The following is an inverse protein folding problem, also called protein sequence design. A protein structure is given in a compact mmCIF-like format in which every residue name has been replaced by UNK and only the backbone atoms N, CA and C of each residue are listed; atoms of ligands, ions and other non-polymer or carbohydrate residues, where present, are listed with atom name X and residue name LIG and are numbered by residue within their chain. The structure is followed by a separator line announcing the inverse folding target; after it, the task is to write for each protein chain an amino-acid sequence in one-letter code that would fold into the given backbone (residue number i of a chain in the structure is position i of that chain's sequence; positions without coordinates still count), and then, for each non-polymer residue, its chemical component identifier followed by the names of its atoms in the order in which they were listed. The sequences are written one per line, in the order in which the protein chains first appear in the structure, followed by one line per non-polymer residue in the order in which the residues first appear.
data_IF_667584126658
#
_entry.id   IF_667584126658
#
_cell.length_a   1.000
_cell.length_b   1.000
_cell.length_c   1.000
_cell.angle_alpha   90.00
_cell.angle_beta   90.00
_cell.angle_gamma   90.00
#
_symmetry.space_group_name_H-M   'P 1'
#
loop_
_entity.id
_entity.type
_entity.pdbx_description
1 polymer ?
#
# COMPACT_ATOMS: atom_id res chain seq x y z
N UNK A 1 12.43 -14.47 -5.23
CA UNK A 1 12.35 -15.59 -4.40
C UNK A 1 11.17 -14.98 -3.09
N UNK A 2 12.71 -14.82 -2.71
CA UNK A 2 11.68 -14.25 -1.26
C UNK A 2 10.20 -13.20 -1.09
N UNK A 3 10.91 -12.42 -2.09
CA UNK A 3 9.61 -11.29 -2.37
C UNK A 3 8.08 -12.30 -2.59
N UNK A 4 8.13 -13.14 -3.63
CA UNK A 4 7.03 -13.64 -4.08
C UNK A 4 6.39 -14.66 -3.03
N UNK A 5 7.41 -15.29 -1.97
CA UNK A 5 7.18 -16.09 -1.28
C UNK A 5 6.30 -15.53 -0.18
N UNK A 6 6.71 -14.33 0.25
CA UNK A 6 6.17 -13.38 1.11
C UNK A 6 4.99 -13.19 0.87
N UNK A 7 4.63 -12.88 -0.24
CA UNK A 7 3.30 -12.11 -0.81
C UNK A 7 2.57 -13.56 -1.30
N UNK A 8 2.39 -14.78 -1.15
CA UNK A 8 2.08 -15.92 -1.78
C UNK A 8 1.36 -16.05 -0.12
N UNK A 9 2.53 -16.35 1.16
CA UNK A 9 1.92 -16.65 2.43
C UNK A 9 1.22 -15.47 3.24
N UNK A 10 1.04 -14.26 2.85
CA UNK A 10 0.41 -13.52 2.88
C UNK A 10 -1.21 -13.10 1.96
N UNK A 11 -0.96 -13.90 0.96
CA UNK A 11 -3.07 -14.91 0.51
C UNK A 11 -2.96 -15.47 0.68
N UNK A 12 -2.35 -16.20 1.26
CA UNK A 12 -2.95 -17.39 2.06
C UNK A 12 -3.45 -17.11 3.36
N UNK A 13 -2.92 -16.49 4.24
CA UNK A 13 -3.22 -16.31 5.64
C UNK A 13 -4.82 -15.82 5.83
N UNK A 14 -4.87 -14.81 4.74
CA UNK A 14 -5.83 -13.72 4.53
C UNK A 14 -7.04 -15.01 4.14
N UNK A 15 -6.57 -15.95 3.54
CA UNK A 15 -7.39 -16.96 2.55
C UNK A 15 -8.23 -17.83 3.93
N UNK A 16 -6.88 -18.33 4.88
CA UNK A 16 -7.25 -18.57 5.56
C UNK A 16 -8.13 -18.67 6.71
N UNK A 17 -7.92 -17.13 7.28
CA UNK A 17 -8.82 -16.56 8.32
C UNK A 17 -10.33 -16.07 7.74
N UNK A 18 -10.82 -16.24 6.55
CA UNK A 18 -11.98 -16.09 5.80
C UNK A 18 -12.30 -17.58 6.00
N UNK A 19 -11.78 -18.61 5.86
CA UNK A 19 -12.62 -19.92 5.29
C UNK A 19 -12.73 -19.98 7.04
N UNK A 20 -12.06 -20.02 8.24
CA UNK A 20 -12.28 -20.18 9.82
C UNK A 20 -12.75 -19.40 10.30
N UNK A 21 -12.48 -18.45 11.55
CA UNK A 21 -12.93 -17.27 12.20
C UNK A 21 -11.63 -15.97 11.97
N UNK A 22 -12.25 -15.18 11.19
CA UNK A 22 -11.56 -13.46 11.32
C UNK A 22 -11.55 -13.32 12.92
N UNK A 23 -10.46 -12.86 13.18
CA UNK A 23 -10.09 -11.67 14.34
C UNK A 23 -9.76 -10.47 14.33
N UNK A 24 -10.06 -9.69 15.00
CA UNK A 24 -9.54 -8.25 15.05
C UNK A 24 -7.92 -7.72 15.22
N UNK A 25 -7.32 -8.99 15.76
CA UNK A 25 -6.10 -9.30 16.20
C UNK A 25 -5.29 -9.49 14.45
N UNK A 26 -6.52 -10.15 14.06
CA UNK A 26 -5.37 -10.97 12.80
C UNK A 26 -5.41 -9.53 11.67
N UNK A 27 -6.47 -9.19 11.93
CA UNK A 27 -6.64 -7.72 10.77
C UNK A 27 -5.57 -6.95 10.51
N UNK A 28 -5.34 -6.26 12.28
CA UNK A 28 -4.30 -5.72 12.72
C UNK A 28 -3.04 -6.07 12.46
N UNK A 29 -2.96 -7.01 13.07
CA UNK A 29 -1.04 -7.58 12.50
C UNK A 29 -0.97 -7.68 11.01
N UNK A 30 -1.80 -8.34 10.31
CA UNK A 30 -1.84 -8.17 8.56
C UNK A 30 -1.34 -7.11 8.06
N UNK A 31 -2.46 -5.24 8.31
CA UNK A 31 -2.27 -4.32 7.76
C UNK A 31 -0.89 -4.27 8.05
N UNK A 32 -0.57 -4.07 9.24
CA UNK A 32 1.01 -3.95 10.13
C UNK A 32 1.92 -4.06 9.09
N UNK A 33 1.92 -5.72 9.29
CA UNK A 33 3.41 -6.33 8.32
C UNK A 33 3.32 -6.16 7.32
N UNK A 34 2.12 -5.76 6.39
CA UNK A 34 1.90 -4.91 5.14
C UNK A 34 2.77 -4.03 4.90
N UNK A 35 2.45 -2.74 5.95
CA UNK A 35 3.52 -1.18 5.52
C UNK A 35 5.32 -1.67 5.80
N UNK A 36 5.34 -2.58 7.00
CA UNK A 36 6.51 -3.02 7.21
C UNK A 36 7.61 -3.65 5.90
N UNK A 37 6.88 -4.45 5.35
CA UNK A 37 7.05 -5.21 4.18
C UNK A 37 7.03 -3.80 2.90
N UNK A 38 6.62 -3.15 2.44
CA UNK A 38 6.33 -2.17 1.73
C UNK A 38 7.40 -1.05 2.02
N UNK A 39 7.67 -0.86 2.90
CA UNK A 39 9.01 0.19 3.86
C UNK A 39 9.94 -0.77 3.25
N UNK A 40 10.21 -2.03 3.91
CA UNK A 40 11.35 -2.92 3.59
C UNK A 40 12.10 -2.38 2.09
N UNK A 41 11.36 -3.27 1.42
CA UNK A 41 11.60 -2.85 0.15
C UNK A 41 12.71 -1.39 -0.46
N UNK A 42 11.90 -0.63 -0.79
CA UNK A 42 12.99 0.76 -0.63
C UNK A 42 14.00 0.91 -0.33
N UNK A 43 13.88 0.58 1.38
CA UNK A 43 14.96 0.46 2.47
C UNK A 43 16.27 -0.51 2.45
N UNK A 44 15.99 -1.40 1.76
CA UNK A 44 16.86 -2.74 1.44
C UNK A 44 17.68 -2.12 -0.16
N UNK A 45 16.98 -1.54 -1.01
CA UNK A 45 17.87 -0.97 -2.55
C UNK A 45 18.66 0.40 -2.03
N UNK A 46 17.98 1.11 -0.47
CA UNK A 46 18.79 1.99 -0.06
C UNK A 46 20.27 1.90 0.63
N UNK A 47 19.98 0.55 0.94
CA UNK A 47 21.39 0.39 1.93
C UNK A 47 22.31 -0.26 1.20
N UNK A 48 21.71 -1.19 0.29
CA UNK A 48 22.25 -1.73 -0.68
C UNK A 48 23.28 -0.85 -1.74
N UNK A 49 23.27 0.15 -2.18
CA UNK A 49 23.59 1.30 -2.95
C UNK A 49 23.18 2.75 -2.28
N UNK A 50 23.59 3.11 -1.45
CA UNK A 50 23.43 4.82 -0.88
C UNK A 50 23.22 5.37 -2.13
N UNK A 51 24.45 5.77 -2.50
CA UNK A 51 24.77 6.46 -3.24
C UNK A 51 24.11 6.74 -4.63
N UNK A 52 23.81 5.52 -4.91
CA UNK A 52 22.80 5.42 -6.34
C UNK A 52 21.00 5.76 -5.47
N UNK A 53 20.97 5.17 -4.80
CA UNK A 53 19.74 4.60 -4.22
C UNK A 53 19.00 5.47 -2.74
N UNK A 54 19.53 6.05 -2.26
CA UNK A 54 19.07 6.41 -1.02
C UNK A 54 18.39 7.58 -1.35
N UNK A 55 18.17 8.50 -2.37
CA UNK A 55 16.98 9.49 -2.67
C UNK A 55 15.85 9.27 -3.33
N UNK A 56 16.01 8.14 -4.23
CA UNK A 56 14.81 7.85 -4.85
C UNK A 56 14.28 6.91 -3.84
N UNK A 57 14.87 5.60 -3.28
CA UNK A 57 14.19 5.33 -1.75
C UNK A 57 13.10 6.29 -1.27
N UNK A 58 14.20 7.26 -0.35
CA UNK A 58 13.55 7.86 0.62
C UNK A 58 12.13 9.00 0.19
N UNK A 59 12.20 9.55 -1.22
CA UNK A 59 11.07 9.30 -1.68
C UNK A 59 9.99 8.75 -1.86
N UNK A 60 10.56 7.48 -2.61
CA UNK A 60 9.37 6.09 -2.39
C UNK A 60 8.79 5.87 -0.86
N UNK A 61 9.62 5.82 -0.23
CA UNK A 61 8.79 6.30 1.24
C UNK A 61 8.18 6.60 1.28
N UNK A 62 8.78 8.37 1.04
CA UNK A 62 7.53 9.36 1.79
C UNK A 62 6.07 9.13 0.90
N UNK A 63 6.14 8.73 -0.19
CA UNK A 63 4.66 8.34 -0.93
C UNK A 63 4.08 7.52 -0.47
N UNK A 64 4.89 6.48 0.12
CA UNK A 64 3.57 5.37 0.99
C UNK A 64 3.37 5.88 1.74
N UNK A 65 4.26 6.70 3.15
CA UNK A 65 3.44 7.34 3.89
C UNK A 65 2.43 8.52 3.75
N UNK A 66 2.35 8.83 2.68
CA UNK A 66 1.19 9.34 1.99
C UNK A 66 -0.09 8.66 1.78
N UNK A 67 0.16 8.06 0.68
CA UNK A 67 -0.87 6.62 0.64
C UNK A 67 -1.14 6.02 1.91
N UNK A 68 -0.60 5.79 2.85
CA UNK A 68 -0.87 4.51 4.03
C UNK A 68 -1.68 5.60 5.21
N UNK A 69 -1.38 6.55 5.03
CA UNK A 69 -1.51 7.60 6.34
C UNK A 69 -3.36 8.24 5.63
N UNK A 70 -3.43 8.60 3.98
CA UNK A 70 -4.69 8.53 3.57
C UNK A 70 -5.25 7.63 3.88
N UNK A 71 -4.99 6.13 3.16
CA UNK A 71 -6.17 5.66 3.88
C UNK A 71 -6.76 5.33 5.04
N UNK A 72 -5.25 4.79 6.17
CA UNK A 72 -5.61 4.65 7.48
C UNK A 72 -7.07 5.63 8.28
N UNK A 73 -6.53 7.11 7.78
CA UNK A 73 -7.44 7.87 8.09
C UNK A 73 -8.49 8.37 7.86
N UNK A 74 -8.98 7.53 5.81
CA UNK A 74 -10.26 7.80 5.35
C UNK A 74 -10.76 6.43 6.68
N UNK A 75 -10.29 5.26 6.11
CA UNK A 75 -10.91 4.07 7.19
C UNK A 75 -11.39 4.17 8.79
N UNK A 76 -10.89 4.77 9.38
CA UNK A 76 -11.02 5.33 10.60
C UNK A 76 -12.28 6.60 11.15
N UNK A 77 -12.01 7.44 10.03
CA UNK A 77 -13.21 8.37 10.46
C UNK A 77 -14.90 7.95 9.56
N UNK A 78 -14.65 6.58 7.74
CA UNK A 78 -15.84 6.27 7.36
C UNK A 78 -16.47 5.04 8.92
N UNK A 79 -15.11 4.63 9.58
CA UNK A 79 -15.79 3.47 10.43
C UNK A 79 -16.66 4.30 11.54
N UNK A 80 -15.93 5.54 11.85
CA UNK A 80 -16.42 6.32 12.97
C UNK A 80 -17.88 6.78 12.62
N UNK A 81 -18.14 7.16 11.63
CA UNK A 81 -19.26 7.45 10.88
C UNK A 81 -20.86 6.55 10.53
N UNK A 82 -19.96 5.43 10.84
CA UNK A 82 -20.67 3.84 10.45
C UNK A 82 -21.33 4.17 8.87
N UNK A 83 -20.57 4.76 8.17
CA UNK A 83 -20.68 4.48 6.94
C UNK A 83 -20.92 3.01 6.17
N UNK A 84 -22.11 2.43 6.70
CA UNK A 84 -22.36 1.20 6.36
C UNK A 84 -22.74 1.26 4.94
N UNK A 85 -21.86 0.17 4.32
CA UNK A 85 -22.49 -0.10 2.83
C UNK A 85 -23.98 0.25 2.20
N UNK A 86 -24.00 1.12 1.66
CA UNK A 86 -24.90 1.61 0.71
C UNK A 86 -23.86 0.91 -0.83
N UNK A 87 -24.47 -0.26 -0.68
CA UNK A 87 -24.00 -1.47 -1.90
C UNK A 87 -23.86 -0.44 -3.01
N UNK A 88 -23.02 -0.62 -3.72
CA UNK A 88 -22.68 -0.69 -5.23
C UNK A 88 -21.86 -2.32 -5.11
N UNK A 89 -23.36 -2.09 -6.06
CA UNK A 89 -23.63 -4.11 -6.11
C UNK A 89 -22.48 -4.66 -6.83
N UNK A 90 -21.21 -4.35 -7.40
CA UNK A 90 -20.29 -5.01 -8.65
C UNK A 90 -19.03 -4.69 -7.93
N UNK A 91 -18.31 -4.18 -6.79
CA UNK A 91 -17.43 -4.06 -6.27
C UNK A 91 -17.46 -4.12 -4.64
N UNK A 92 -16.70 -5.63 -4.21
CA UNK A 92 -16.37 -5.81 -2.85
C UNK A 92 -14.95 -4.85 -2.42
N UNK A 93 -15.23 -3.88 -1.33
CA UNK A 93 -14.28 -3.65 -0.82
C UNK A 93 -14.49 -1.94 -1.24
N UNK A 94 -14.81 -1.23 0.11
CA UNK A 94 -14.44 0.24 -0.13
C UNK A 94 -12.64 0.09 -0.31
N UNK A 95 -11.97 -0.32 -1.43
CA UNK A 95 -10.74 0.21 -1.85
C UNK A 95 -10.76 1.61 -2.52
N UNK A 96 -10.41 2.82 -1.46
CA UNK A 96 -9.99 3.76 -1.96
C UNK A 96 -8.90 3.39 -3.22
N UNK A 97 -9.91 2.82 -4.51
CA UNK A 97 -8.87 2.78 -5.60
C UNK A 97 -8.00 3.86 -5.93
N UNK A 98 -6.92 3.40 -5.67
CA UNK A 98 -5.44 4.35 -6.28
C UNK A 98 -5.23 3.76 -7.25
N UNK A 99 -4.38 4.52 -8.34
CA UNK A 99 -3.51 3.98 -9.61
C UNK A 99 -2.21 3.07 -8.71
N UNK A 100 -1.72 2.69 -7.51
CA UNK A 100 -1.02 1.81 -6.95
C UNK A 100 -1.77 1.21 -6.17
N UNK A 101 -2.84 0.02 -6.54
CA UNK A 101 -2.98 -1.07 -5.87
C UNK A 101 -1.63 -2.10 -5.57
N UNK A 102 -1.79 -3.20 -4.55
CA UNK A 102 -1.10 -3.88 -4.29
C UNK A 102 -0.67 -4.98 -4.83
N UNK A 103 -1.05 -5.09 -6.34
CA UNK A 103 -0.78 -5.95 -7.59
C UNK A 103 0.30 -4.78 -8.26
N UNK A 104 -0.18 -3.83 -8.24
CA UNK A 104 0.86 -2.51 -9.23
C UNK A 104 1.75 -2.39 -8.34
N UNK A 105 1.90 -2.35 -6.71
CA UNK A 105 2.94 -2.17 -5.77
C UNK A 105 4.37 -3.65 -6.09
N UNK A 106 3.64 -4.59 -6.06
CA UNK A 106 4.44 -6.31 -6.02
C UNK A 106 5.10 -6.04 -7.64
N UNK A 107 4.36 -5.68 -8.44
CA UNK A 107 4.63 -5.53 -9.98
C UNK A 107 5.68 -4.61 -9.86
N UNK A 108 5.83 -3.43 -9.39
CA UNK A 108 7.23 -2.27 -9.20
C UNK A 108 7.96 -2.84 -8.51
N UNK A 109 8.23 -3.52 -7.34
CA UNK A 109 8.94 -4.58 -6.72
C UNK A 109 9.68 -5.77 -7.22
N UNK A 110 8.90 -6.33 -8.02
CA UNK A 110 9.66 -7.49 -8.93
C UNK A 110 10.05 -6.40 -9.96
N UNK A 111 10.15 -5.95 -10.57
CA UNK A 111 10.42 -5.08 -11.77
C UNK A 111 11.89 -4.57 -11.26
N UNK A 112 11.99 -3.70 -9.93
CA UNK A 112 13.14 -3.35 -8.90
C UNK A 112 14.24 -4.27 -9.06
N UNK A 113 13.73 -5.32 -8.50
CA UNK A 113 14.46 -6.33 -8.11
C UNK A 113 15.12 -7.15 -9.24
N UNK A 114 14.38 -7.65 -10.54
CA UNK A 114 15.13 -8.03 -11.70
C UNK A 114 15.97 -6.88 -12.25
N UNK A 115 15.89 -5.69 -12.12
CA UNK A 115 16.50 -4.73 -12.93
C UNK A 115 17.06 -3.34 -11.94
N UNK A 116 17.92 -4.10 -10.79
CA UNK A 116 18.29 -3.25 -9.74
C UNK A 116 18.90 -1.67 -10.71
N UNK A 117 19.59 -1.73 -11.97
CA UNK A 117 20.07 -0.70 -12.47
C UNK A 117 19.19 0.10 -12.89
N UNK A 118 17.77 -0.04 -13.00
CA UNK A 118 16.51 1.05 -13.15
C UNK A 118 15.70 0.93 -11.68
N UNK A 119 16.04 0.71 -10.99
CA UNK A 119 15.28 1.41 -9.42
C UNK A 119 15.16 3.09 -9.31
N UNK A 120 15.89 3.78 -9.57
CA UNK A 120 15.82 5.25 -9.34
C UNK A 120 14.51 5.32 -10.58
N UNK A 121 14.53 5.21 -11.78
CA UNK A 121 13.62 6.03 -12.29
C UNK A 121 12.20 5.36 -12.07
N UNK A 122 12.03 3.89 -12.01
CA UNK A 122 11.15 2.85 -11.31
C UNK A 122 10.48 3.83 -9.91
N UNK A 123 11.55 3.84 -8.72
CA UNK A 123 11.14 4.63 -7.90
C UNK A 123 10.27 6.13 -7.88
N UNK A 124 10.83 6.50 -8.72
CA UNK A 124 10.43 8.08 -8.65
C UNK A 124 8.91 7.76 -9.22
N UNK A 125 8.93 7.01 -10.23
CA UNK A 125 7.60 7.11 -11.47
C UNK A 125 6.59 6.98 -10.30
N UNK A 126 6.60 5.53 -9.63
CA UNK A 126 5.61 4.66 -8.80
C UNK A 126 5.78 5.99 -7.69
N UNK A 127 6.78 6.85 -6.86
CA UNK A 127 6.40 7.37 -5.96
C UNK A 127 5.69 8.22 -6.37
N UNK A 128 5.49 9.10 -7.93
CA UNK A 128 4.62 9.91 -8.70
C UNK A 128 3.00 9.47 -8.70
N UNK A 129 2.88 7.84 -8.78
CA UNK A 129 1.64 7.75 -8.79
C UNK A 129 0.86 7.32 -7.39
N UNK A 130 1.87 7.45 -6.52
CA UNK A 130 1.37 7.07 -5.02
C UNK A 130 1.05 9.14 -4.41
N UNK A 131 1.82 9.75 -4.66
CA UNK A 131 1.87 11.14 -4.90
C UNK A 131 0.50 11.59 -5.10
N UNK A 132 0.21 11.31 -6.70
CA UNK A 132 -1.22 11.21 -7.05
C UNK A 132 -2.29 10.44 -6.25
N UNK A 133 -2.48 9.24 -6.04
CA UNK A 133 -3.44 8.61 -5.35
C UNK A 133 -3.72 9.21 -4.19
N UNK A 134 -2.51 9.53 -3.24
CA UNK A 134 -2.43 10.61 -1.84
C UNK A 134 -3.42 11.55 -2.49
N UNK A 135 -2.92 12.40 -3.25
CA UNK A 135 -4.09 13.79 -3.40
C UNK A 135 -5.57 13.70 -3.57
N UNK A 136 -5.58 12.90 -4.55
CA UNK A 136 -7.24 12.21 -5.09
C UNK A 136 -8.18 11.65 -3.51
N UNK A 137 -6.98 10.83 -3.01
CA UNK A 137 -7.80 10.39 -1.62
C UNK A 137 -8.14 11.97 -0.29
N UNK A 138 -7.02 12.42 -0.41
CA UNK A 138 -7.18 13.75 0.36
C UNK A 138 -8.32 14.62 -0.05
N UNK A 139 -8.46 15.16 -1.30
CA UNK A 139 -9.64 15.67 -1.98
C UNK A 139 -11.17 15.23 -1.68
N UNK A 140 -10.80 13.22 -1.68
CA UNK A 140 -12.35 12.57 -1.92
C UNK A 140 -12.73 12.90 -0.51
N UNK A 141 -11.89 12.52 0.78
CA UNK A 141 -11.98 12.81 2.14
C UNK A 141 -12.73 14.09 2.53
N UNK A 142 -12.01 15.02 2.15
CA UNK A 142 -12.41 16.63 2.91
C UNK A 142 -14.32 16.89 1.97
N UNK A 143 -14.20 16.56 0.69
CA UNK A 143 -15.42 16.58 -0.25
C UNK A 143 -16.28 15.64 0.81
N UNK A 144 -15.78 14.36 1.25
CA UNK A 144 -17.21 13.48 1.55
C UNK A 144 -17.28 13.23 3.03
N UNK A 145 -16.50 13.89 3.57
CA UNK A 145 -16.74 14.31 5.26
C UNK A 145 -17.26 15.77 5.39
N UNK A 146 -18.55 16.21 5.28
CA UNK A 146 -18.96 17.54 6.41
C UNK A 146 -19.09 17.25 7.54
N UNK A 147 -18.59 18.92 7.78
CA UNK A 147 -18.47 19.27 9.27
C UNK A 147 -18.92 18.38 10.41
#
# INVERSE_FOLDING_TARGET
VLLLLSRLLDGLDGAVARATAPTDRGGFLDITLDFVFYAAIPLAFAVADPLANALPAAVLLASFIGTGSSFLAFAIVAEKRRLQSLAFPDKSFYFLGGLTEATETIAAFVAMCLWPQWFAPIAYGFAALCALTTVLRIAWGWQRFPP
#
